data_IF_368261018001
#
_entry.id   IF_368261018001
#
_cell.length_a   1.000
_cell.length_b   1.000
_cell.length_c   1.000
_cell.angle_alpha   90.00
_cell.angle_beta   90.00
_cell.angle_gamma   90.00
#
_symmetry.space_group_name_H-M   'P 1'
#
loop_
_entity.id
_entity.type
_entity.pdbx_description
1 polymer ?
#
# COMPACT_ATOMS: atom_id res chain seq x y z
N UNK A 1 1.55 19.10 -0.74
CA UNK A 1 2.99 18.72 -0.41
C UNK A 1 3.57 17.65 -1.28
N UNK A 2 4.56 17.69 -2.07
CA UNK A 2 5.26 17.40 -2.70
C UNK A 2 6.34 16.05 -2.39
N UNK A 3 5.67 14.76 -2.29
CA UNK A 3 6.54 13.77 -1.91
C UNK A 3 8.09 13.68 -2.81
N UNK A 4 7.69 14.36 -3.73
CA UNK A 4 8.73 13.36 -5.43
C UNK A 4 10.20 13.58 -4.66
N UNK A 5 11.03 14.23 -3.73
CA UNK A 5 12.29 14.79 -3.55
C UNK A 5 12.70 14.41 -2.11
N UNK A 6 12.27 13.58 -1.42
CA UNK A 6 13.45 13.27 -0.25
C UNK A 6 13.83 11.91 -0.14
N UNK A 7 15.18 11.78 0.37
CA UNK A 7 16.36 11.22 0.15
C UNK A 7 14.72 9.11 0.44
N UNK A 8 14.27 9.50 1.67
CA UNK A 8 13.00 8.98 2.40
C UNK A 8 11.83 8.86 1.46
N UNK A 9 11.47 9.47 0.47
CA UNK A 9 10.56 9.37 0.01
C UNK A 9 9.78 7.93 -0.44
N UNK A 10 8.14 7.67 -0.14
CA UNK A 10 7.60 6.14 -0.48
C UNK A 10 8.22 6.21 -2.50
N UNK A 11 8.62 7.25 -2.77
CA UNK A 11 9.01 6.95 -4.60
C UNK A 11 10.42 6.44 -4.69
N UNK A 12 11.16 6.58 -3.50
CA UNK A 12 12.35 6.11 -3.65
C UNK A 12 12.33 4.81 -2.61
N UNK A 13 11.31 4.55 -1.89
CA UNK A 13 10.86 3.58 -1.37
C UNK A 13 10.35 2.26 -2.85
N UNK A 14 9.86 2.99 -3.27
CA UNK A 14 9.62 1.98 -4.79
C UNK A 14 10.01 1.60 -5.69
N UNK A 15 10.99 2.57 -5.65
CA UNK A 15 13.02 2.14 -6.79
C UNK A 15 13.22 1.02 -6.26
N UNK A 16 13.53 1.40 -4.39
CA UNK A 16 14.34 0.09 -4.10
C UNK A 16 12.95 -1.52 -4.16
N UNK A 17 11.81 -1.25 -4.16
CA UNK A 17 10.77 -2.43 -4.47
C UNK A 17 10.99 -3.16 -5.31
N UNK A 18 11.09 -2.35 -6.77
CA UNK A 18 10.92 -3.24 -7.67
C UNK A 18 12.01 -3.71 -8.53
N UNK A 19 13.30 -2.85 -8.19
CA UNK A 19 14.58 -3.22 -9.00
C UNK A 19 14.34 -3.09 -10.37
N UNK A 20 13.68 -2.37 -10.73
CA UNK A 20 13.06 -1.69 -11.89
C UNK A 20 14.18 -0.92 -12.75
N UNK A 21 14.63 -0.87 -13.91
CA UNK A 21 15.34 -0.12 -14.64
C UNK A 21 14.54 1.39 -14.68
N UNK A 22 13.56 1.49 -14.96
CA UNK A 22 11.85 2.47 -15.10
C UNK A 22 12.89 3.48 -13.98
N UNK A 23 13.63 4.20 -14.33
CA UNK A 23 14.23 5.25 -13.68
C UNK A 23 13.53 6.52 -12.86
N UNK A 24 13.72 6.33 -11.96
CA UNK A 24 12.84 7.63 -10.91
C UNK A 24 12.56 8.61 -11.20
N UNK A 25 12.94 8.89 -12.16
CA UNK A 25 12.31 10.26 -13.09
C UNK A 25 11.55 10.19 -13.59
N UNK A 26 10.87 8.92 -13.63
CA UNK A 26 9.44 9.11 -14.83
C UNK A 26 8.14 8.62 -14.02
N UNK A 27 8.52 8.01 -12.41
CA UNK A 27 7.60 8.14 -11.80
C UNK A 27 6.86 9.24 -11.15
N UNK A 28 5.48 9.94 -12.33
CA UNK A 28 5.02 11.09 -11.63
C UNK A 28 4.10 10.33 -10.79
N UNK A 29 3.88 11.22 -9.37
CA UNK A 29 2.62 10.52 -8.59
C UNK A 29 2.38 11.69 -7.34
N UNK A 30 1.37 12.57 -7.65
CA UNK A 30 0.92 13.30 -6.51
C UNK A 30 0.03 13.02 -5.26
N UNK A 31 0.11 13.79 -4.29
CA UNK A 31 -0.35 13.05 -2.79
C UNK A 31 -1.18 14.65 -2.53
N UNK A 32 -2.03 14.00 -2.40
CA UNK A 32 -3.55 15.05 -1.99
C UNK A 32 -3.98 14.73 -0.29
N UNK A 33 -3.95 15.56 0.44
CA UNK A 33 -5.01 15.21 1.35
C UNK A 33 -6.52 16.13 1.22
N UNK A 34 -7.42 15.27 1.52
CA UNK A 34 -9.01 15.63 1.75
C UNK A 34 -10.31 14.46 1.87
N UNK A 35 -11.32 15.04 2.08
CA UNK A 35 -12.32 14.15 2.62
C UNK A 35 -12.76 13.34 0.72
N UNK A 36 -12.89 12.23 0.41
CA UNK A 36 -12.34 11.42 -0.28
C UNK A 36 -14.13 11.36 -0.53
N UNK A 37 -15.37 11.43 0.02
CA UNK A 37 -16.28 11.21 0.58
C UNK A 37 -16.99 11.44 1.80
N UNK A 38 -18.20 11.65 2.04
CA UNK A 38 -19.13 12.04 3.41
C UNK A 38 -19.41 10.37 3.59
N UNK A 39 -19.45 9.86 2.91
CA UNK A 39 -19.91 8.46 2.92
C UNK A 39 -18.49 7.27 3.42
N UNK A 40 -17.63 7.76 3.88
CA UNK A 40 -16.30 7.21 4.56
C UNK A 40 -15.58 6.18 3.76
N UNK A 41 -14.65 6.72 2.31
CA UNK A 41 -13.67 5.97 1.98
C UNK A 41 -12.52 5.72 2.67
N UNK A 42 -11.93 4.82 1.94
CA UNK A 42 -10.44 3.97 2.63
C UNK A 42 -9.34 4.60 2.89
N UNK A 43 -8.68 4.49 3.69
CA UNK A 43 -7.44 5.63 4.26
C UNK A 43 -7.02 6.74 3.40
N UNK A 44 -6.53 5.75 1.74
CA UNK A 44 -6.18 6.04 0.87
C UNK A 44 -6.80 5.88 -0.22
N UNK A 45 -6.76 6.66 -0.88
CA UNK A 45 -7.56 6.33 -2.82
C UNK A 45 -6.36 6.85 -4.07
N UNK A 46 -5.79 5.63 -5.18
CA UNK A 46 -5.32 6.31 -5.80
C UNK A 46 -6.18 6.36 -7.00
N UNK A 47 -6.29 7.25 -7.95
CA UNK A 47 -7.16 7.83 -9.34
C UNK A 47 -6.63 6.82 -10.37
N UNK A 48 -7.07 6.16 -11.03
CA UNK A 48 -6.98 5.55 -12.11
C UNK A 48 -6.54 6.09 -13.49
N UNK A 49 -6.52 7.94 -13.41
CA UNK A 49 -6.32 8.52 -14.07
C UNK A 49 -4.96 8.96 -14.07
N UNK A 50 -4.39 9.41 -14.87
CA UNK A 50 -2.78 9.81 -15.62
C UNK A 50 -3.06 11.22 -15.91
N UNK A 51 -2.60 12.16 -15.48
CA UNK A 51 -2.43 13.63 -16.07
C UNK A 51 -0.76 13.84 -16.83
N UNK A 52 -0.28 14.00 -17.60
CA UNK A 52 0.66 14.36 -17.92
C UNK A 52 1.42 15.47 -16.97
N UNK A 53 0.77 16.30 -16.43
CA UNK A 53 1.11 17.52 -15.68
C UNK A 53 1.02 16.85 -14.19
N UNK A 54 0.75 16.20 -13.42
CA UNK A 54 0.82 15.85 -11.83
C UNK A 54 0.91 14.12 -11.99
N UNK A 55 0.52 13.46 -12.83
CA UNK A 55 0.89 11.70 -12.43
C UNK A 55 -0.57 11.50 -12.49
N UNK A 56 -0.02 10.28 -11.91
CA UNK A 56 -1.27 9.65 -10.84
C UNK A 56 -1.60 10.50 -9.61
N UNK A 57 -2.97 10.43 -9.21
CA UNK A 57 -3.42 10.87 -8.12
C UNK A 57 -3.31 10.42 -6.65
N UNK A 58 -3.06 10.36 -5.84
CA UNK A 58 -4.14 9.47 -4.34
C UNK A 58 -4.27 10.78 -3.57
N UNK A 59 -5.30 10.48 -3.00
CA UNK A 59 -6.01 11.13 -1.92
C UNK A 59 -5.80 10.60 -0.93
N UNK A 60 -5.58 10.93 0.31
CA UNK A 60 -5.85 10.49 1.81
C UNK A 60 -6.77 11.02 2.09
N UNK A 61 -8.02 10.38 3.28
CA UNK A 61 -8.42 10.98 3.97
C UNK A 61 -8.08 10.74 5.57
N UNK A 62 -7.59 12.31 5.55
CA UNK A 62 -6.83 12.18 6.97
C UNK A 62 -8.18 12.31 8.46
N UNK A 63 -9.39 12.40 7.97
CA UNK A 63 -10.06 12.34 9.10
C UNK A 63 -10.42 10.26 9.36
N UNK A 64 -10.36 9.96 8.31
CA UNK A 64 -10.22 8.61 8.63
C UNK A 64 -9.16 7.82 9.48
N UNK A 65 -9.54 6.91 10.37
CA UNK A 65 -8.48 6.01 11.60
C UNK A 65 -8.18 7.01 12.71
N UNK A 66 -8.55 7.88 13.13
CA UNK A 66 -8.01 8.76 14.15
C UNK A 66 -7.20 8.16 15.29
N UNK A 67 -7.58 6.66 15.78
CA UNK A 67 -6.96 5.68 16.64
C UNK A 67 -5.42 4.94 16.16
N UNK A 68 -5.42 5.20 14.77
CA UNK A 68 -3.97 4.49 14.00
C UNK A 68 -3.11 5.42 14.19
N UNK A 69 -2.01 3.94 14.48
CA UNK A 69 -0.86 4.54 14.26
C UNK A 69 -0.01 5.15 13.28
N UNK A 70 1.01 5.69 13.32
CA UNK A 70 1.97 6.56 11.66
C UNK A 70 2.05 4.84 11.16
N UNK A 71 2.65 3.80 11.42
CA UNK A 71 2.68 2.88 11.35
C UNK A 71 2.02 2.07 9.74
N UNK A 72 0.42 2.31 10.32
CA UNK A 72 -0.43 2.19 9.52
C UNK A 72 -0.55 3.03 8.72
N UNK A 73 -0.36 4.52 8.70
CA UNK A 73 -0.33 5.19 7.96
C UNK A 73 0.47 4.92 6.73
N UNK A 74 2.19 4.77 7.17
CA UNK A 74 3.03 4.76 6.15
C UNK A 74 2.58 3.45 5.73
N UNK A 75 2.20 2.11 6.00
CA UNK A 75 1.94 1.22 5.49
C UNK A 75 0.94 1.42 4.49
N UNK A 76 -0.09 2.36 4.61
CA UNK A 76 -1.11 2.94 3.55
C UNK A 76 -0.72 3.86 2.51
N UNK A 77 0.40 4.43 2.49
CA UNK A 77 1.15 5.89 1.55
C UNK A 77 2.38 4.37 1.07
N UNK A 78 2.23 3.70 1.61
CA UNK A 78 3.66 2.84 0.74
C UNK A 78 2.20 1.66 -0.69
N UNK A 79 1.23 1.28 -0.11
CA UNK A 79 0.16 1.13 -0.93
C UNK A 79 -0.03 1.60 -2.25
N UNK A 80 -0.70 2.94 -1.74
CA UNK A 80 -0.92 3.52 -2.76
C UNK A 80 -0.22 4.17 -3.32
N UNK A 81 1.19 3.77 -3.39
CA UNK A 81 2.72 3.57 -4.23
C UNK A 81 2.96 3.21 -5.27
N UNK A 82 2.35 1.89 -4.71
CA UNK A 82 2.21 0.55 -5.94
C UNK A 82 1.54 0.60 -6.53
N UNK A 83 -0.01 0.80 -6.17
CA UNK A 83 -1.07 1.40 -7.17
C UNK A 83 -0.82 1.91 -8.17
N UNK A 84 -0.13 3.56 -7.67
CA UNK A 84 0.36 4.67 -8.94
C UNK A 84 1.69 3.73 -9.54
N UNK A 85 2.38 3.58 -9.17
CA UNK A 85 3.10 2.54 -9.66
C UNK A 85 3.13 1.62 -10.96
N UNK A 86 1.95 0.70 -10.78
CA UNK A 86 1.01 -0.35 -11.99
C UNK A 86 0.45 0.55 -12.82
N UNK A 87 -0.57 1.61 -12.46
CA UNK A 87 -1.35 2.38 -13.25
C UNK A 87 -0.42 3.63 -14.47
N UNK A 88 0.87 3.82 -13.83
CA UNK A 88 1.78 4.61 -14.32
C UNK A 88 2.49 3.84 -15.68
N UNK A 89 2.84 2.73 -15.16
CA UNK A 89 3.33 1.16 -16.03
C UNK A 89 2.28 0.77 -17.09
N UNK A 90 1.26 0.71 -16.35
CA UNK A 90 -0.28 0.37 -17.65
C UNK A 90 0.12 1.85 -19.08
N UNK A 91 0.22 3.22 -18.23
CA UNK A 91 0.03 3.78 -19.28
C UNK A 91 1.09 4.10 -20.19
N UNK A 92 2.46 4.13 -19.84
CA UNK A 92 3.21 4.40 -20.26
C UNK A 92 4.06 3.23 -21.04
N UNK A 93 3.96 2.30 -20.57
CA UNK A 93 4.78 1.11 -21.25
C UNK A 93 3.75 -0.58 -20.26
N UNK A 94 2.75 -0.42 -21.77
CA UNK A 94 1.46 -1.38 -21.29
C UNK A 94 2.14 -2.62 -21.72
N UNK A 95 3.55 -2.45 -22.87
CA UNK A 95 4.08 -3.93 -23.55
C UNK A 95 4.90 -4.08 -22.19
N UNK A 96 5.31 -3.67 -21.44
CA UNK A 96 6.27 -3.79 -20.43
C UNK A 96 5.13 -4.27 -19.29
N UNK A 97 4.13 -3.70 -19.08
CA UNK A 97 3.28 -4.15 -17.87
C UNK A 97 2.73 -5.96 -18.20
N UNK A 98 2.26 -6.04 -19.74
CA UNK A 98 1.65 -7.33 -19.99
C UNK A 98 2.93 -7.94 -19.81
N UNK A 99 4.00 -7.85 -19.96
CA UNK A 99 5.55 -8.99 -19.88
C UNK A 99 5.64 -9.75 -18.66
N UNK A 100 5.87 -8.34 -17.78
CA UNK A 100 6.05 -8.70 -16.53
C UNK A 100 5.02 -8.84 -15.59
N UNK A 101 3.48 -8.65 -15.38
CA UNK A 101 2.26 -8.91 -14.70
C UNK A 101 1.31 -9.86 -16.20
N UNK A 102 1.52 -10.54 -16.56
CA UNK A 102 0.26 -11.04 -17.65
C UNK A 102 -0.59 -11.55 -16.74
N UNK A 103 -0.75 -12.05 -15.49
CA UNK A 103 -1.88 -12.72 -14.70
C UNK A 103 -2.80 -11.44 -14.56
N UNK A 104 -2.22 -10.28 -13.65
CA UNK A 104 -2.92 -8.98 -13.38
C UNK A 104 -3.23 -8.45 -14.99
N UNK A 105 -3.06 -8.42 -15.86
CA UNK A 105 -3.46 -7.73 -16.92
C UNK A 105 -4.54 -8.74 -17.30
N UNK A 106 -4.65 -10.40 -17.39
CA UNK A 106 -5.59 -10.91 -17.96
C UNK A 106 -6.78 -10.93 -16.84
N UNK A 107 -6.72 -10.33 -15.24
CA UNK A 107 -7.72 -10.24 -14.61
C UNK A 107 -8.65 -9.15 -15.03
N UNK A 108 -7.48 -8.19 -15.47
CA UNK A 108 -7.91 -6.74 -15.57
C UNK A 108 -8.89 -6.57 -16.67
N UNK A 109 -8.73 -7.09 -17.94
CA UNK A 109 -9.50 -7.42 -18.99
C UNK A 109 -10.40 -7.84 -18.81
N UNK A 110 -10.54 -9.55 -17.61
CA UNK A 110 -11.82 -9.81 -17.70
C UNK A 110 -12.59 -9.52 -16.63
N UNK A 111 -11.85 -7.89 -15.55
CA UNK A 111 -13.13 -7.50 -14.52
C UNK A 111 -12.67 -5.80 -15.33
N UNK A 112 -12.77 -6.05 -16.45
CA UNK A 112 -13.00 -4.46 -16.63
C UNK A 112 -13.86 -3.39 -16.65
N UNK A 113 -15.48 -4.33 -15.79
CA UNK A 113 -16.69 -3.75 -15.47
C UNK A 113 -16.29 -2.81 -13.83
N UNK A 114 -15.31 -3.90 -13.19
CA UNK A 114 -15.68 -3.95 -11.79
C UNK A 114 -13.74 -2.47 -11.39
N UNK A 115 -13.55 -2.03 -11.98
CA UNK A 115 -12.07 -1.53 -12.00
C UNK A 115 -11.15 -2.34 -11.37
N UNK A 116 -9.39 -1.25 -11.19
CA UNK A 116 -8.27 -2.14 -11.33
C UNK A 116 -8.15 -2.44 -10.13
N UNK A 117 -8.71 -1.68 -8.74
CA UNK A 117 -8.64 -2.22 -7.50
C UNK A 117 -8.14 -3.65 -7.27
N UNK A 118 -8.93 -4.53 -7.59
CA UNK A 118 -9.27 -6.11 -7.44
C UNK A 118 -7.98 -6.86 -8.04
N UNK A 119 -7.47 -6.50 -9.26
CA UNK A 119 -6.99 -7.14 -10.05
C UNK A 119 -4.77 -6.96 -9.09
N UNK A 120 -4.79 -4.95 -8.73
CA UNK A 120 -3.91 -4.95 -8.27
C UNK A 120 -3.66 -5.05 -6.75
N UNK A 121 -4.59 -5.42 -6.11
CA UNK A 121 -4.35 -6.10 -4.69
C UNK A 121 -4.24 -7.56 -5.05
N UNK A 122 -4.43 -8.16 -5.71
CA UNK A 122 -4.02 -9.96 -6.09
C UNK A 122 -2.91 -9.47 -6.84
N UNK A 123 -2.43 -8.96 -7.77
CA UNK A 123 -0.82 -8.65 -7.87
C UNK A 123 0.21 -8.25 -6.52
N UNK A 124 -0.72 -7.47 -5.63
CA UNK A 124 0.12 -6.77 -4.66
C UNK A 124 0.55 -8.31 -3.59
N UNK A 125 -0.71 -8.41 -3.65
CA UNK A 125 -0.14 -10.09 -2.93
C UNK A 125 0.48 -11.09 -3.25
N UNK A 126 0.73 -11.26 -4.74
CA UNK A 126 1.79 -12.56 -5.34
C UNK A 126 2.71 -11.82 -5.15
N UNK A 127 3.24 -10.97 -5.56
CA UNK A 127 4.63 -10.40 -5.97
C UNK A 127 5.36 -8.95 -5.14
N UNK A 128 4.44 -8.79 -4.53
CA UNK A 128 5.43 -7.32 -3.56
C UNK A 128 4.78 -7.77 -2.23
N UNK A 129 4.43 -8.22 -1.72
CA UNK A 129 4.08 -8.56 0.11
C UNK A 129 5.52 -8.61 0.67
N UNK A 130 6.45 -9.73 -0.02
CA UNK A 130 7.50 -9.73 0.53
C UNK A 130 8.96 -8.26 0.49
N UNK A 131 8.95 -8.31 -0.54
CA UNK A 131 9.50 -6.83 -0.62
C UNK A 131 8.87 -5.28 -0.29
N UNK A 132 7.41 -5.66 -0.15
CA UNK A 132 7.07 -3.91 0.76
C UNK A 132 7.53 -4.35 2.67
N UNK A 133 7.29 -5.59 2.91
CA UNK A 133 7.68 -5.96 4.22
C UNK A 133 9.74 -5.46 4.42
N UNK A 134 10.12 -5.76 3.44
CA UNK A 134 11.54 -5.43 3.89
C UNK A 134 11.82 -4.00 3.31
N UNK A 135 11.34 -3.55 2.26
CA UNK A 135 11.19 -1.62 2.35
C UNK A 135 10.43 -0.83 3.61
N UNK A 136 9.62 -1.36 3.67
CA UNK A 136 9.08 -1.31 5.33
C UNK A 136 9.84 -1.09 6.64
N UNK A 137 10.24 -2.18 6.89
CA UNK A 137 11.40 -2.57 7.80
C UNK A 137 12.61 -1.65 7.51
N UNK A 138 12.77 -0.95 6.14
CA UNK A 138 14.01 -0.42 5.99
C UNK A 138 13.28 1.41 6.45
N UNK A 139 12.22 1.66 6.45
CA UNK A 139 12.17 2.82 6.05
C UNK A 139 11.57 2.88 7.79
N UNK A 140 11.42 2.24 8.42
CA UNK A 140 10.71 2.94 10.03
C UNK A 140 12.14 2.40 10.89
N UNK A 141 12.88 1.80 10.47
CA UNK A 141 14.25 1.71 11.24
C UNK A 141 14.94 3.01 11.02
N UNK A 142 14.81 3.66 9.90
CA UNK A 142 15.37 4.88 9.58
C UNK A 142 13.90 6.55 10.45
N UNK A 143 13.13 5.76 11.10
CA UNK A 143 12.37 6.48 11.93
C UNK A 143 12.38 5.78 13.54
N UNK A 144 13.63 5.11 13.94
CA UNK A 144 13.50 4.69 14.93
C UNK A 144 13.07 3.54 15.96
N UNK A 145 12.11 2.89 14.85
CA UNK A 145 11.57 1.91 14.68
C UNK A 145 12.50 0.51 14.88
N UNK A 146 12.89 -0.53 16.05
CA UNK A 146 13.35 -1.65 16.08
C UNK A 146 12.32 -2.90 16.55
N UNK A 147 11.61 -3.01 15.44
CA UNK A 147 10.50 -4.30 15.64
C UNK A 147 11.12 -5.50 14.86
N UNK A 148 10.54 -6.69 15.38
CA UNK A 148 10.44 -7.94 15.24
C UNK A 148 10.45 -7.79 13.63
N UNK A 149 10.95 -9.04 12.40
CA UNK A 149 11.00 -8.71 10.89
C UNK A 149 9.60 -9.30 10.93
N UNK A 150 9.02 -10.87 11.53
CA UNK A 150 7.62 -10.56 11.38
C UNK A 150 6.74 -9.84 11.25
N UNK A 151 6.86 -8.63 12.48
CA UNK A 151 5.22 -7.69 12.18
C UNK A 151 5.71 -6.80 10.81
N UNK A 152 6.61 -6.67 10.33
CA UNK A 152 7.26 -6.08 9.33
C UNK A 152 6.37 -6.62 8.13
N UNK A 153 6.44 -7.85 7.96
CA UNK A 153 5.84 -8.72 6.92
C UNK A 153 4.50 -8.96 7.22
N UNK A 154 4.04 -8.98 8.84
CA UNK A 154 2.75 -8.66 8.80
C UNK A 154 1.35 -7.55 8.20
N UNK A 155 1.95 -6.49 8.87
CA UNK A 155 1.83 -5.32 8.36
C UNK A 155 1.71 -4.93 6.83
N UNK A 156 2.53 -5.97 6.14
CA UNK A 156 2.73 -6.09 4.85
C UNK A 156 1.60 -6.73 3.99
N UNK A 157 1.00 -7.45 4.90
CA UNK A 157 -0.42 -7.83 4.23
C UNK A 157 -1.97 -6.64 4.28
N UNK A 158 -1.54 -5.98 5.52
CA UNK A 158 -2.82 -5.05 5.61
C UNK A 158 -3.44 -4.21 4.49
N UNK A 159 -4.75 -4.18 4.28
CA UNK A 159 -5.58 -4.56 3.02
C UNK A 159 -5.91 -5.19 1.73
N UNK A 160 -5.19 -6.69 2.17
CA UNK A 160 -4.88 -7.45 1.29
C UNK A 160 -5.64 -8.72 1.65
N UNK A 161 -6.35 -8.74 2.89
CA UNK A 161 -7.21 -10.03 3.30
C UNK A 161 -8.19 -10.60 2.63
N UNK A 162 -8.40 -10.13 1.75
CA UNK A 162 -9.32 -10.34 0.56
C UNK A 162 -9.06 -11.24 -0.83
N UNK A 163 -7.80 -11.18 -0.62
CA UNK A 163 -7.17 -11.61 -2.15
C UNK A 163 -7.39 -13.35 -1.51
N UNK A 164 -6.86 -14.06 -2.71
CA UNK A 164 -6.73 -15.47 -3.04
C UNK A 164 -5.38 -15.87 -2.14
N UNK A 165 -4.41 -15.11 -2.70
CA UNK A 165 -2.82 -15.20 -1.68
C UNK A 165 -3.22 -15.36 -0.24
N UNK A 166 -3.43 -13.98 0.19
CA UNK A 166 -4.09 -14.34 1.91
C UNK A 166 -4.72 -15.26 2.52
N UNK A 167 -5.91 -15.49 1.56
CA UNK A 167 -7.06 -16.39 1.93
C UNK A 167 -6.00 -18.20 2.02
N UNK A 168 -5.18 -18.84 0.78
CA UNK A 168 -4.27 -19.52 1.11
C UNK A 168 -3.09 -19.59 2.17
N UNK A 169 -3.17 -18.72 2.91
CA UNK A 169 -2.03 -18.82 3.92
C UNK A 169 -2.72 -19.79 5.04
N UNK A 170 -1.94 -20.05 6.18
CA UNK A 170 -2.37 -21.11 7.00
C UNK A 170 -3.48 -20.16 7.94
N UNK A 171 -4.18 -21.15 8.61
CA UNK A 171 -5.44 -19.87 9.49
C UNK A 171 -4.60 -19.44 11.21
N UNK A 172 -3.65 -19.90 11.06
CA UNK A 172 -2.40 -19.09 12.47
C UNK A 172 -2.02 -18.09 11.90
N UNK A 173 -1.48 -18.09 10.38
CA UNK A 173 -0.76 -16.87 9.88
C UNK A 173 -2.13 -15.98 9.60
N UNK A 174 -3.38 -15.98 8.84
CA UNK A 174 -4.27 -15.06 8.67
C UNK A 174 -4.62 -14.47 10.24
N UNK A 175 -4.68 -14.90 11.27
CA UNK A 175 -5.57 -14.86 12.23
C UNK A 175 -3.96 -13.72 13.05
N UNK A 176 -3.02 -14.12 12.85
CA UNK A 176 -1.74 -13.36 13.60
C UNK A 176 -1.73 -11.99 12.78
N UNK A 177 -1.57 -12.35 11.62
CA UNK A 177 -1.73 -10.99 10.17
C UNK A 177 -2.70 -9.36 10.79
N UNK A 178 -4.17 -10.80 10.71
CA UNK A 178 -5.29 -9.90 10.86
C UNK A 178 -5.28 -9.09 12.44
N UNK A 179 -4.61 -9.55 13.40
CA UNK A 179 -4.82 -9.21 14.77
C UNK A 179 -3.76 -8.16 14.59
N UNK A 180 -2.41 -7.87 14.07
CA UNK A 180 -1.16 -7.07 14.00
C UNK A 180 -2.17 -6.10 13.13
N UNK A 181 -3.09 -6.19 12.22
CA UNK A 181 -3.56 -5.31 11.51
C UNK A 181 -4.71 -4.15 12.20
N UNK A 182 -5.38 -4.82 13.34
CA UNK A 182 -6.33 -4.31 13.59
C UNK A 182 -5.58 -3.84 14.58
N UNK A 183 -5.05 -4.58 15.33
CA UNK A 183 -3.99 -3.81 16.66
C UNK A 183 -3.76 -2.43 16.28
N UNK A 184 -2.78 -2.59 14.97
CA UNK A 184 -2.35 -0.72 14.98
C UNK A 184 -3.47 0.21 14.44
N UNK A 185 -4.46 -0.43 13.31
CA UNK A 185 -5.19 0.42 12.85
C UNK A 185 -6.36 1.20 14.09
N UNK A 186 -6.67 0.32 15.26
CA UNK A 186 -7.81 0.52 16.19
C UNK A 186 -7.38 0.74 17.80
N UNK A 187 -6.20 0.01 18.06
CA UNK A 187 -5.81 -0.10 19.04
C UNK A 187 -6.38 -1.55 20.25
N UNK A 188 -7.02 -2.19 19.05
CA UNK A 188 -8.07 -3.59 19.33
C UNK A 188 -7.51 -4.87 19.04
N UNK A 189 -7.46 -5.80 19.36
CA UNK A 189 -7.40 -7.07 18.45
C UNK A 189 -8.90 -7.24 17.91
N UNK A 190 -8.59 -9.05 16.93
CA UNK A 190 -10.12 -9.11 16.41
C UNK A 190 -10.99 -9.37 17.13
N UNK A 191 -10.72 -9.36 18.70
CA UNK A 191 -11.96 -9.68 19.55
C UNK A 191 -12.32 -8.89 19.98
N UNK A 192 -12.04 -7.00 20.04
CA UNK A 192 -12.58 -5.96 20.56
C UNK A 192 -11.23 -5.94 21.53
N UNK A 193 -10.60 -6.71 22.18
CA UNK A 193 -9.72 -6.39 23.68
C UNK A 193 -8.65 -5.61 23.02
N UNK A 194 -8.54 -4.48 23.92
CA UNK A 194 -7.45 -3.72 23.61
C UNK A 194 -5.96 -3.86 23.83
N UNK A 195 -5.27 -3.52 23.07
CA UNK A 195 -3.83 -3.92 23.14
C UNK A 195 -3.37 -3.00 22.83
N UNK A 196 -1.96 -2.72 22.87
CA UNK A 196 -0.86 -1.56 23.02
C UNK A 196 0.02 -2.03 21.60
N UNK A 197 -0.55 -0.78 20.84
CA UNK A 197 -0.22 -0.13 19.50
C UNK A 197 1.34 -0.24 19.58
N UNK A 198 2.25 -0.49 18.67
CA UNK A 198 3.87 -0.53 18.15
C UNK A 198 4.13 0.49 17.72
N UNK A 199 3.61 1.46 17.04
CA UNK A 199 3.15 2.22 16.70
C UNK A 199 2.54 3.71 17.38
N UNK A 200 3.01 4.76 16.96
CA UNK A 200 2.92 6.19 17.30
C UNK A 200 1.32 6.62 17.26
N UNK A 201 0.65 6.89 17.99
CA UNK A 201 -1.20 7.19 17.49
C UNK A 201 -0.53 8.75 16.34
N UNK A 202 -1.26 8.17 15.07
CA UNK A 202 -1.07 9.42 14.14
C UNK A 202 -2.06 10.67 14.54
N UNK A 203 -3.05 11.15 15.26
CA UNK A 203 -3.89 11.51 16.09
C UNK A 203 -2.85 12.75 16.94
N UNK A 204 -3.12 13.93 16.51
CA UNK A 204 -2.34 14.90 17.22
C UNK A 204 -2.70 15.18 18.97
#
# INVERSE_FOLDING_TARGET
>A
MILKKTRDSPGNMIANFTNDPWNSTRFNWTVKSGGISCDGPPAGQTLSLYIVATGVTTAFNSFTYTDSTDLSWARTMLYESIHAYLITCYIRNPRGLVADYPVMFQEWIADSNKGLNNPQHEEISRSFVKSFGDAFEVYLITKGYNLDKQFYQDMAWGGLEETDAFKNLSEADRKRISNVIQVELHGTNMNGNPKPQKGKKAGC
#
